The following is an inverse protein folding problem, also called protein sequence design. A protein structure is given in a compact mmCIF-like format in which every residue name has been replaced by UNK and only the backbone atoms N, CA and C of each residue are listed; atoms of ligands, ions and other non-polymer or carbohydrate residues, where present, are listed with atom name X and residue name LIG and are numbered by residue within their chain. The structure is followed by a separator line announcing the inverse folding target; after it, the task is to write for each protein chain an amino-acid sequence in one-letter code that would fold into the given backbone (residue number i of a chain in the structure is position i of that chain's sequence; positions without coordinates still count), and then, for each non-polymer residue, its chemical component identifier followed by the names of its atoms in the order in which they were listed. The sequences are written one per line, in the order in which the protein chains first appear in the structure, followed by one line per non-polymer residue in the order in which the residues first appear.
data_IF_432317010368
#
_entry.id   IF_432317010368
#
_cell.length_a   1.000
_cell.length_b   1.000
_cell.length_c   1.000
_cell.angle_alpha   90.00
_cell.angle_beta   90.00
_cell.angle_gamma   90.00
#
_symmetry.space_group_name_H-M   'P 1'
#
loop_
_entity.id
_entity.type
_entity.pdbx_description
1 polymer ?
#
# COMPACT_ATOMS: atom_id res chain seq x y z
N UNK A 1 0.65 -4.84 -19.68
CA UNK A 1 0.15 -4.25 -18.52
C UNK A 1 1.59 -3.91 -17.62
N UNK A 2 2.29 -2.66 -17.67
CA UNK A 2 3.12 -2.39 -16.55
C UNK A 2 2.51 -2.38 -15.17
N UNK A 3 3.97 -3.54 -14.19
CA UNK A 3 3.75 -3.61 -12.78
C UNK A 3 4.24 -2.12 -12.27
N UNK A 4 3.89 -1.88 -10.89
CA UNK A 4 5.45 -1.35 -10.07
C UNK A 4 6.63 -1.97 -9.85
N UNK A 5 7.49 -1.38 -9.94
CA UNK A 5 8.56 -2.47 -9.49
C UNK A 5 8.64 -2.68 -7.61
N UNK A 6 9.50 -3.42 -7.60
CA UNK A 6 9.85 -3.64 -6.05
C UNK A 6 10.30 -2.62 -5.94
N UNK A 7 10.95 -1.65 -5.80
CA UNK A 7 11.58 -0.44 -5.63
C UNK A 7 10.69 0.36 -5.27
N UNK A 8 9.64 0.40 -5.92
CA UNK A 8 8.69 1.48 -5.82
C UNK A 8 7.88 0.53 -4.52
N UNK A 9 7.29 -0.58 -4.24
CA UNK A 9 7.05 -1.20 -3.09
C UNK A 9 8.12 -1.06 -2.39
N UNK A 10 9.20 -1.29 -2.46
CA UNK A 10 9.94 -0.97 -0.86
C UNK A 10 9.57 0.54 -0.64
N UNK A 11 10.05 1.75 -1.49
CA UNK A 11 9.90 2.97 -1.01
C UNK A 11 8.62 2.93 -0.19
N UNK A 12 7.58 2.62 -1.19
CA UNK A 12 5.70 2.46 -0.33
C UNK A 12 6.19 2.02 1.03
N UNK A 13 6.61 1.08 1.61
CA UNK A 13 7.01 0.46 2.47
C UNK A 13 7.41 1.48 3.92
N UNK A 14 8.35 1.86 3.35
CA UNK A 14 9.40 3.21 4.12
C UNK A 14 8.43 3.71 4.43
N UNK A 15 7.75 4.68 3.54
CA UNK A 15 6.53 5.68 3.43
C UNK A 15 5.98 5.30 4.86
N UNK A 16 4.68 3.98 4.75
CA UNK A 16 4.69 3.32 5.49
C UNK A 16 4.30 3.36 6.84
N UNK A 17 6.04 3.08 7.34
CA UNK A 17 6.75 2.93 8.33
C UNK A 17 7.11 3.87 9.15
N UNK A 18 6.74 5.22 8.29
CA UNK A 18 7.26 6.35 9.33
C UNK A 18 6.17 7.44 9.25
N UNK A 19 4.91 7.26 8.58
CA UNK A 19 3.81 8.48 8.49
C UNK A 19 2.97 7.56 7.59
N UNK A 20 1.60 8.58 8.01
CA UNK A 20 0.40 7.91 7.19
C UNK A 20 0.78 8.23 6.70
N UNK A 21 -0.65 7.90 5.50
CA UNK A 21 -0.65 8.23 3.47
C UNK A 21 -1.82 7.91 2.80
N UNK A 22 -1.99 8.32 1.96
CA UNK A 22 -3.75 8.37 1.02
C UNK A 22 -3.86 7.22 -0.33
N UNK A 23 -4.23 6.36 -0.64
CA UNK A 23 -4.07 6.27 -1.86
C UNK A 23 -3.74 6.94 -2.77
N UNK A 24 -3.96 7.87 -2.23
CA UNK A 24 -3.57 8.98 -3.35
C UNK A 24 -1.91 9.14 -3.79
N UNK A 25 -1.55 9.15 -1.94
CA UNK A 25 0.23 9.49 -2.23
C UNK A 25 0.84 8.21 -2.67
N UNK A 26 0.21 7.03 -2.57
CA UNK A 26 0.63 5.45 -3.07
C UNK A 26 1.40 5.21 -4.49
N UNK A 27 2.18 4.94 -4.47
CA UNK A 27 3.22 4.56 -5.85
C UNK A 27 3.30 5.43 -6.51
N UNK A 28 3.43 7.15 -5.72
CA UNK A 28 3.33 8.35 -7.01
C UNK A 28 4.34 8.06 -7.61
N UNK A 29 5.24 7.49 -8.02
CA UNK A 29 6.62 7.07 -9.33
C UNK A 29 6.03 6.18 -10.03
N UNK A 30 4.92 5.21 -9.98
CA UNK A 30 4.65 4.66 -10.53
C UNK A 30 3.39 5.13 -12.04
N UNK A 31 3.76 5.20 -12.94
CA UNK A 31 3.07 5.75 -14.44
C UNK A 31 2.26 7.26 -14.00
N UNK A 32 3.44 7.91 -13.09
CA UNK A 32 3.17 9.37 -12.38
C UNK A 32 2.06 9.60 -12.00
N UNK A 33 1.51 8.86 -11.22
CA UNK A 33 0.96 8.56 -10.11
C UNK A 33 -0.89 9.21 -10.54
N UNK A 34 -1.31 9.33 -9.88
CA UNK A 34 -2.56 10.63 -9.83
C UNK A 34 -2.95 11.47 -11.25
N UNK A 35 -1.50 12.14 -11.41
CA UNK A 35 -1.49 13.17 -12.60
C UNK A 35 -1.14 12.16 -13.73
N UNK A 36 -0.60 10.92 -13.69
CA UNK A 36 -0.15 10.49 -14.93
C UNK A 36 -0.61 10.32 -16.43
N UNK A 37 -0.39 9.85 -17.14
CA UNK A 37 -0.98 9.31 -18.57
C UNK A 37 -1.71 8.19 -18.44
N UNK A 38 -1.68 6.76 -17.05
CA UNK A 38 -2.51 5.69 -17.10
C UNK A 38 -2.84 6.00 -15.60
N UNK A 39 -3.78 6.99 -15.39
CA UNK A 39 -4.41 7.02 -13.72
C UNK A 39 -5.22 5.38 -13.75
N UNK A 40 -5.81 4.68 -14.91
CA UNK A 40 -6.21 3.95 -14.78
C UNK A 40 -4.92 2.86 -14.12
N UNK A 41 -4.72 2.33 -14.72
CA UNK A 41 -3.30 1.37 -14.44
C UNK A 41 -2.81 1.52 -12.87
N UNK A 42 -2.42 2.89 -12.36
CA UNK A 42 -2.11 3.72 -11.40
C UNK A 42 -3.07 3.08 -10.28
N UNK A 43 -4.21 3.21 -10.72
CA UNK A 43 -5.26 3.22 -9.62
C UNK A 43 -5.68 1.53 -9.27
N UNK A 44 -5.50 0.73 -10.34
CA UNK A 44 -5.54 -0.56 -9.93
C UNK A 44 -4.62 -0.94 -8.80
N UNK A 45 -2.84 -0.70 -9.60
CA UNK A 45 -1.16 -1.23 -8.71
C UNK A 45 -1.94 -0.72 -7.16
N UNK A 46 -2.26 0.38 -7.01
CA UNK A 46 -2.25 0.79 -5.66
C UNK A 46 -3.66 0.05 -5.20
N UNK A 47 -4.43 -0.05 -5.51
CA UNK A 47 -5.71 -0.88 -5.19
C UNK A 47 -4.93 -2.64 -4.60
N UNK A 48 -4.34 -2.98 -5.39
CA UNK A 48 -3.54 -4.09 -5.55
C UNK A 48 -2.52 -4.02 -4.00
N UNK A 49 -1.72 -3.39 -3.96
CA UNK A 49 -0.46 -3.24 -3.24
C UNK A 49 -1.45 -2.67 -1.63
N UNK A 50 -2.81 -2.31 -1.56
CA UNK A 50 -3.23 -1.79 -0.33
C UNK A 50 -3.99 -3.13 0.11
N UNK A 51 -4.33 -3.74 -0.82
CA UNK A 51 -5.09 -4.95 -0.46
C UNK A 51 -3.76 -5.93 0.48
N UNK A 52 -2.45 -6.20 -0.44
CA UNK A 52 -2.02 -6.92 -0.45
C UNK A 52 -1.07 -6.70 0.95
N UNK A 53 -0.92 -5.72 1.49
CA UNK A 53 -0.10 -5.04 2.78
C UNK A 53 -1.27 -5.13 3.81
N UNK A 54 -2.60 -4.81 3.42
CA UNK A 54 -3.92 -4.87 4.26
C UNK A 54 -3.83 -6.37 5.00
N UNK A 55 -3.84 -7.36 4.01
CA UNK A 55 -4.00 -8.53 4.20
C UNK A 55 -2.89 -9.54 5.20
N UNK A 56 -1.15 -9.30 4.39
CA UNK A 56 -0.45 -9.28 5.20
C UNK A 56 -0.24 -9.30 6.65
N UNK A 57 -1.62 -7.95 6.82
CA UNK A 57 -1.31 -7.37 8.01
C UNK A 57 -0.27 -5.94 8.46
N UNK A 58 0.20 -5.75 7.78
CA UNK A 58 1.30 -4.56 7.35
C UNK A 58 0.92 -3.13 7.73
N UNK A 59 -0.60 -3.06 6.71
CA UNK A 59 -0.96 -1.53 7.31
C UNK A 59 -2.17 -1.93 8.03
N UNK A 60 -2.90 -1.06 8.28
CA UNK A 60 -4.13 -0.58 9.01
C UNK A 60 -4.81 0.71 8.53
N UNK A 61 -5.79 0.75 7.96
CA UNK A 61 -7.31 1.85 7.88
C UNK A 61 -7.08 2.95 9.22
N UNK A 62 -6.75 3.70 9.47
CA UNK A 62 -7.03 4.43 10.03
C UNK A 62 -8.58 5.22 10.91
N UNK A 63 -9.37 5.00 9.29
CA UNK A 63 -11.01 5.13 10.53
C UNK A 63 -12.01 4.26 10.43
N UNK A 64 -11.42 3.08 9.57
CA UNK A 64 -12.29 2.19 9.01
C UNK A 64 -12.20 1.03 10.20
N UNK A 65 -13.19 0.67 11.11
CA UNK A 65 -12.92 -0.52 11.69
C UNK A 65 -13.27 -1.82 10.84
N UNK A 66 -14.44 -1.75 10.13
CA UNK A 66 -14.64 -2.65 9.22
C UNK A 66 -13.68 -3.67 8.45
N UNK A 67 -13.04 -2.52 7.46
CA UNK A 67 -11.91 -2.69 6.69
C UNK A 67 -10.92 -3.85 7.75
N UNK A 68 -10.50 -3.52 9.41
CA UNK A 68 -9.52 -3.62 9.52
C UNK A 68 -9.67 -5.22 10.71
N UNK A 69 -10.73 -4.83 11.16
CA UNK A 69 -11.61 -6.06 12.16
C UNK A 69 -11.21 -7.71 11.19
N UNK A 70 -11.42 -7.70 9.80
CA UNK A 70 -11.48 -8.84 9.27
C UNK A 70 -9.99 -8.79 8.33
N UNK A 71 -9.52 -7.63 8.08
CA UNK A 71 -8.33 -7.24 7.27
C UNK A 71 -9.44 -7.59 5.94
N UNK A 72 -10.29 -7.05 5.62
CA UNK A 72 -11.35 -7.24 4.76
C UNK A 72 -10.98 -6.21 3.55
N UNK A 73 -10.04 -7.32 2.83
CA UNK A 73 -9.26 -6.65 0.99
C UNK A 73 -10.66 -6.27 0.28
N UNK A 74 -11.78 -7.44 0.19
CA UNK A 74 -12.69 -7.51 -0.87
C UNK A 74 -13.67 -5.90 -0.56
N UNK A 75 -13.99 -5.45 0.91
CA UNK A 75 -14.48 -4.51 1.30
C UNK A 75 -13.48 -3.37 1.00
N UNK A 76 -12.11 -2.81 0.89
CA UNK A 76 -11.17 -2.20 0.69
C UNK A 76 -11.11 -2.02 -1.27
N UNK A 77 -11.64 -3.01 -2.03
CA UNK A 77 -11.30 -3.27 -2.76
C UNK A 77 -12.76 -2.73 -3.72
N UNK A 78 -13.85 -2.99 -3.16
CA UNK A 78 -14.93 -2.60 -3.60
C UNK A 78 -15.09 -0.76 -3.75
N UNK A 79 -14.63 -0.79 -2.58
CA UNK A 79 -14.53 1.22 -1.98
C UNK A 79 -13.10 1.70 -2.89
N UNK A 80 -12.54 1.34 -3.47
CA UNK A 80 -11.73 2.06 -4.35
C UNK A 80 -11.93 1.81 -5.63
N UNK A 81 -12.88 1.08 -6.16
CA UNK A 81 -12.78 0.69 -7.18
C UNK A 81 -14.58 1.34 -7.73
N UNK A 82 -15.61 1.52 -6.73
CA UNK A 82 -16.72 1.79 -6.32
C UNK A 82 -17.56 0.35 -7.07
N UNK A 83 -16.94 -0.43 -6.54
CA UNK A 83 -18.59 -1.51 -6.89
C UNK A 83 -19.18 -1.61 -5.93
N UNK A 84 -20.58 -1.83 -6.14
CA UNK A 84 -21.59 -1.98 -5.62
C UNK A 84 -21.74 -1.50 -4.24
N UNK A 85 -21.58 -0.16 -3.60
CA UNK A 85 -21.68 0.10 -2.49
C UNK A 85 -22.50 1.47 -2.75
N UNK A 86 -23.40 1.31 -1.56
CA UNK A 86 -24.14 2.23 -1.21
C UNK A 86 -22.93 3.72 0.13
N UNK A 87 -21.73 3.78 -0.90
CA UNK A 87 -21.24 4.95 -0.37
C UNK A 87 -21.25 6.69 -1.05
N UNK A 88 -22.23 7.36 -0.72
CA UNK A 88 -22.55 8.84 -0.78
C UNK A 88 -21.34 9.57 -1.48
N UNK A 89 -19.85 8.98 -1.14
CA UNK A 89 -19.04 9.70 -1.65
C UNK A 89 -18.39 9.55 -2.45
N UNK A 90 -18.49 10.72 -3.26
CA UNK A 90 -17.05 10.49 -4.84
C UNK A 90 -16.17 9.84 -4.58
N UNK A 91 -15.44 8.94 -5.65
CA UNK A 91 -14.46 8.44 -5.86
C UNK A 91 -13.26 9.30 -5.30
N UNK A 92 -13.14 10.60 -5.96
CA UNK A 92 -11.99 11.17 -5.80
C UNK A 92 -11.94 11.91 -4.40
N UNK A 93 -12.80 11.98 -3.34
CA UNK A 93 -12.77 12.62 -2.16
C UNK A 93 -12.49 11.15 -0.94
N UNK A 94 -13.04 9.53 -1.48
CA UNK A 94 -13.05 8.72 -0.91
C UNK A 94 -10.66 8.10 -1.05
N UNK A 95 -10.72 8.70 -2.20
CA UNK A 95 -9.15 8.54 -2.41
C UNK A 95 -8.34 9.16 -1.71
N UNK A 96 -8.82 10.54 -1.11
CA UNK A 96 -8.32 11.57 -0.21
C UNK A 96 -8.70 11.36 0.86
N UNK A 97 -9.63 11.02 1.35
CA UNK A 97 -10.08 10.81 2.66
C UNK A 97 -9.72 9.51 3.84
N UNK A 98 -9.34 8.19 2.76
CA UNK A 98 -9.07 7.50 3.40
C UNK A 98 -7.54 7.48 3.73
N UNK A 99 -6.90 7.18 5.10
CA UNK A 99 -6.00 7.25 5.20
C UNK A 99 -5.64 5.42 6.05
N UNK A 100 -3.89 5.41 5.63
CA UNK A 100 -3.63 4.16 6.42
C UNK A 100 -2.33 4.58 7.00
N UNK A 101 -2.18 3.34 7.85
CA UNK A 101 -0.43 3.56 8.67
C UNK A 101 -0.04 2.11 8.77
N UNK A 102 1.12 2.54 8.97
CA UNK A 102 2.23 1.20 9.11
C UNK A 102 1.72 0.79 10.33
N UNK A 103 1.83 -1.11 10.56
CA UNK A 103 1.35 -1.52 12.32
C UNK A 103 2.71 -2.11 12.26
N UNK A 104 2.46 -2.43 13.80
CA UNK A 104 4.08 -2.73 14.44
C UNK A 104 4.91 -3.81 14.25
N UNK A 105 3.88 -4.60 13.16
CA UNK A 105 4.68 -5.83 12.35
C UNK A 105 5.64 -5.17 11.41
N UNK A 106 4.94 -3.94 10.30
CA UNK A 106 5.89 -3.67 9.41
C UNK A 106 6.64 -2.19 9.70
N UNK A 107 6.72 -1.86 10.72
CA UNK A 107 7.77 -0.83 11.72
C UNK A 107 8.95 -1.93 12.16
N UNK A 108 8.25 -3.00 12.94
CA UNK A 108 10.04 -4.13 13.44
C UNK A 108 10.14 -4.83 12.06
N UNK A 109 10.06 -5.09 11.06
CA UNK A 109 10.82 -5.66 9.08
C UNK A 109 11.34 -4.43 8.89
N UNK A 110 10.95 -3.40 9.00
CA UNK A 110 11.61 -2.17 8.70
C UNK A 110 12.91 -1.55 9.30
N UNK A 111 12.51 -1.78 10.13
CA UNK A 111 13.77 -1.74 11.44
C UNK A 111 14.65 -3.24 11.09
N UNK A 112 14.36 -4.13 11.22
CA UNK A 112 15.69 -4.81 11.41
C UNK A 112 16.17 -5.01 10.13
N UNK A 113 15.65 -4.70 8.32
CA UNK A 113 16.54 -4.49 6.86
C UNK A 113 16.94 -3.20 7.51
N UNK A 114 16.98 -2.13 8.50
CA UNK A 114 18.01 -1.04 8.67
C UNK A 114 16.97 -0.18 7.15
N UNK A 115 15.56 0.23 7.19
CA UNK A 115 15.50 0.46 5.85
C UNK A 115 14.17 1.73 6.48
N UNK A 116 13.82 1.22 7.88
CA UNK A 116 13.16 2.72 8.86
C UNK A 116 13.89 3.95 8.97
N UNK A 117 13.86 4.85 8.00
CA UNK A 117 14.25 6.20 7.31
C UNK A 117 14.03 6.85 6.41
N UNK A 118 14.43 8.44 6.41
CA UNK A 118 13.63 8.89 5.18
C UNK A 118 14.90 9.01 4.55
N UNK A 119 16.19 8.47 4.74
CA UNK A 119 17.10 8.27 3.91
C UNK A 119 17.62 7.38 3.32
N UNK A 120 16.33 5.96 3.52
CA UNK A 120 16.56 4.85 2.53
C UNK A 120 15.94 4.49 1.75
N UNK A 121 14.49 6.13 1.40
CA UNK A 121 13.97 6.46 0.04
C UNK A 121 14.94 6.02 -1.07
N UNK A 122 15.94 6.69 -0.99
CA UNK A 122 17.43 6.48 -2.16
C UNK A 122 17.97 5.57 -1.77
N UNK A 123 17.99 4.50 -1.09
CA UNK A 123 18.59 3.08 -1.10
C UNK A 123 18.01 2.17 -2.86
N UNK A 124 19.15 1.14 -2.79
CA UNK A 124 18.57 0.63 -4.09
C UNK A 124 17.73 -0.64 -2.96
N UNK A 125 17.16 -1.15 -3.42
CA UNK A 125 16.21 -2.26 -3.85
C UNK A 125 17.30 -3.85 -2.83
N UNK A 126 16.25 -3.66 -1.53
CA UNK A 126 16.56 -4.71 -0.89
C UNK A 126 16.17 -5.97 -0.95
N UNK A 127 16.96 -7.40 -1.24
CA UNK A 127 16.87 -8.32 -1.26
C UNK A 127 15.98 -9.00 -0.24
N UNK A 128 16.69 -8.53 1.42
CA UNK A 128 16.89 -9.04 2.19
C UNK A 128 15.22 -8.61 2.86
N UNK A 129 14.43 -7.37 2.41
CA UNK A 129 13.50 -7.15 2.85
C UNK A 129 12.13 -7.84 2.40
N UNK A 130 12.94 -8.64 0.82
CA UNK A 130 11.29 -9.02 0.27
C UNK A 130 11.39 -10.54 0.55
N UNK A 131 12.62 -10.96 1.04
CA UNK A 131 13.00 -12.10 1.59
C UNK A 131 12.31 -12.75 2.74
N UNK A 132 11.93 -11.59 3.53
CA UNK A 132 11.24 -11.36 5.05
C UNK A 132 9.73 -10.76 4.62
N UNK A 133 9.42 -9.93 3.42
CA UNK A 133 8.29 -9.92 3.54
C UNK A 133 7.51 -11.32 2.38
N UNK A 134 8.06 -12.58 1.98
CA UNK A 134 7.60 -13.80 1.58
C UNK A 134 7.83 -14.45 2.88
N UNK A 135 8.58 -14.53 3.63
CA UNK A 135 8.16 -15.30 4.77
C UNK A 135 6.96 -15.07 5.61
N UNK A 136 6.82 -13.66 5.79
CA UNK A 136 5.16 -13.11 6.70
C UNK A 136 4.28 -13.17 6.15
N UNK A 137 4.19 -12.90 4.86
CA UNK A 137 2.96 -12.81 3.55
C UNK A 137 2.40 -14.13 2.91
N UNK A 138 3.67 -15.11 2.81
CA UNK A 138 3.38 -16.46 2.73
C UNK A 138 3.55 -16.13 0.60
N UNK A 139 2.38 -17.64 0.40
CA UNK A 139 2.85 -17.02 -1.29
C UNK A 139 2.09 -15.82 -2.00
N UNK A 140 2.33 -14.73 -1.45
CA UNK A 140 1.67 -13.56 -2.17
C UNK A 140 3.21 -12.89 -2.65
N UNK A 141 2.88 -13.33 -3.97
CA UNK A 141 4.32 -12.44 -5.17
C UNK A 141 4.01 -11.21 -5.37
N UNK A 142 5.26 -10.98 -4.68
CA UNK A 142 5.74 -8.89 -5.09
C UNK A 142 6.30 -8.96 -6.47
N UNK A 143 5.92 -9.85 -7.20
CA UNK A 143 6.50 -10.00 -8.50
C UNK A 143 5.97 -10.51 -9.42
#
# INVERSE_FOLDING_TARGET
MHQPSLLDYQRQLIIASLDDFTPNDTLANFQGGQYGADVKAWRSAVTDFLCATLVCGLIQATHRREINDKRDVRLLRALLQQENLECDMPIDILWNVLYFHGTPLLVDIMTQCGLRSWDSLVAPESQELFMVLEQVCGDFKWR
#
